data_IF_412113162443
#
_entry.id   IF_412113162443
#
_cell.length_a   1.000
_cell.length_b   1.000
_cell.length_c   1.000
_cell.angle_alpha   90.00
_cell.angle_beta   90.00
_cell.angle_gamma   90.00
#
_symmetry.space_group_name_H-M   'P 1'
#
loop_
_entity.id
_entity.type
_entity.pdbx_description
1 polymer ?
#
# COMPACT_ATOMS: atom_id res chain seq x y z
N UNK A 1 30.16 17.50 3.51
CA UNK A 1 28.89 16.16 4.08
C UNK A 1 28.10 16.29 3.46
N UNK A 2 27.77 14.66 2.82
CA UNK A 2 25.98 14.78 2.39
C UNK A 2 25.21 14.07 3.56
N UNK A 3 24.68 14.79 4.57
CA UNK A 3 23.81 14.38 5.34
C UNK A 3 23.31 13.41 4.82
N UNK A 4 23.57 12.35 5.47
CA UNK A 4 23.34 10.85 5.56
C UNK A 4 22.37 10.91 7.09
N UNK A 5 21.30 11.59 6.27
CA UNK A 5 19.63 11.55 7.29
C UNK A 5 19.50 10.14 7.03
N UNK A 6 19.68 9.22 8.05
CA UNK A 6 18.90 7.82 8.24
C UNK A 6 17.76 7.53 7.65
N UNK A 7 17.76 6.67 6.75
CA UNK A 7 17.10 5.73 5.36
C UNK A 7 15.98 4.63 6.42
N UNK A 8 17.10 4.60 8.19
CA UNK A 8 16.56 3.56 9.05
C UNK A 8 15.10 3.96 9.75
N UNK A 9 14.75 5.00 9.97
CA UNK A 9 13.51 5.70 10.30
C UNK A 9 12.17 5.14 9.03
N UNK A 10 12.70 5.41 7.28
CA UNK A 10 11.91 5.69 6.39
C UNK A 10 11.75 3.97 6.46
N UNK A 11 12.72 3.01 6.97
CA UNK A 11 12.79 1.75 6.40
C UNK A 11 11.74 1.05 7.56
N UNK A 12 11.58 1.15 8.64
CA UNK A 12 11.13 0.94 9.75
C UNK A 12 9.55 1.59 9.81
N UNK A 13 9.25 2.58 9.43
CA UNK A 13 7.61 3.02 8.50
C UNK A 13 7.46 2.58 7.54
N UNK A 14 7.93 2.04 6.91
CA UNK A 14 8.33 1.00 5.55
C UNK A 14 7.28 -0.25 5.29
N UNK A 15 7.59 -1.02 6.55
CA UNK A 15 7.36 -2.04 7.27
C UNK A 15 6.45 -2.52 7.80
N UNK A 16 5.71 -1.16 8.20
CA UNK A 16 4.14 -1.73 9.00
C UNK A 16 3.17 -0.88 8.40
N UNK A 17 2.15 -1.70 7.65
CA UNK A 17 1.26 -0.83 6.82
C UNK A 17 -0.26 -0.32 7.54
N UNK A 18 -0.35 -0.46 9.09
CA UNK A 18 -0.64 0.14 10.20
C UNK A 18 -0.93 1.34 10.87
N UNK A 19 0.50 1.72 10.65
CA UNK A 19 1.02 3.16 10.70
C UNK A 19 0.52 4.73 9.69
N UNK A 20 -0.45 4.37 9.93
CA UNK A 20 -1.15 5.44 9.33
C UNK A 20 -0.69 6.73 9.09
N UNK A 21 -0.35 7.20 8.16
CA UNK A 21 -0.40 8.47 7.91
C UNK A 21 -1.64 9.91 7.57
N UNK A 22 -1.33 11.26 7.63
CA UNK A 22 -2.56 11.95 7.23
C UNK A 22 -2.06 12.23 5.75
N UNK A 23 -3.69 11.92 5.20
CA UNK A 23 -3.35 12.07 3.42
C UNK A 23 -3.97 13.63 3.48
N UNK A 24 -2.78 14.63 3.20
CA UNK A 24 -2.68 16.06 3.01
C UNK A 24 -3.66 16.54 4.23
N UNK A 25 -4.42 17.72 3.91
CA UNK A 25 -5.47 18.30 5.47
C UNK A 25 -6.63 17.78 5.20
N UNK A 26 -7.48 16.55 4.65
CA UNK A 26 -8.08 15.61 4.62
C UNK A 26 -8.67 15.41 6.10
N UNK A 27 -7.73 15.19 6.86
CA UNK A 27 -8.28 13.98 8.09
C UNK A 27 -7.83 13.21 8.18
N UNK A 28 -8.32 12.38 6.77
CA UNK A 28 -8.03 10.43 6.53
C UNK A 28 -6.93 10.35 7.00
N UNK A 29 -6.77 9.11 7.37
CA UNK A 29 -6.13 8.56 8.38
C UNK A 29 -5.58 6.74 6.76
N UNK A 30 -4.33 7.15 6.31
CA UNK A 30 -4.19 6.07 4.99
C UNK A 30 -2.77 5.42 5.49
N UNK A 31 -2.55 4.24 4.99
CA UNK A 31 -1.54 3.24 5.08
C UNK A 31 -0.50 3.80 4.04
N UNK A 32 0.73 4.04 4.83
CA UNK A 32 2.00 4.54 3.97
C UNK A 32 1.96 4.02 2.72
N UNK A 33 1.78 3.05 2.28
CA UNK A 33 1.55 2.35 1.28
C UNK A 33 0.14 1.85 0.28
N UNK A 34 -0.01 2.52 -1.14
CA UNK A 34 -1.44 2.00 -1.36
C UNK A 34 -1.42 1.16 -2.10
N UNK A 35 -2.52 0.14 -2.03
CA UNK A 35 -2.87 -0.87 -3.44
C UNK A 35 -2.72 -0.24 -4.52
N UNK A 36 -2.42 -0.43 -5.49
CA UNK A 36 -3.06 -0.18 -6.66
C UNK A 36 -3.97 -1.39 -7.07
N UNK A 37 -4.88 -1.32 -7.86
CA UNK A 37 -5.35 -2.51 -8.06
C UNK A 37 -5.73 -2.13 -10.21
N UNK A 38 -4.76 -1.53 -10.62
CA UNK A 38 -4.98 -1.40 -12.71
C UNK A 38 -4.76 -2.84 -12.76
N UNK A 39 -3.94 -3.84 -12.33
CA UNK A 39 -3.97 -5.41 -12.95
C UNK A 39 -5.13 -6.32 -12.37
N UNK A 40 -6.31 -5.90 -11.73
CA UNK A 40 -6.99 -6.72 -10.83
C UNK A 40 -7.91 -6.82 -11.51
N UNK A 41 -8.30 -7.98 -12.11
CA UNK A 41 -9.16 -8.85 -13.26
C UNK A 41 -8.61 -8.26 -14.60
N UNK A 42 -9.68 -9.58 -15.38
CA UNK A 42 -8.97 -9.79 -16.85
C UNK A 42 -9.44 -8.98 -17.95
N UNK A 43 -10.35 -8.37 -17.15
CA UNK A 43 -11.29 -7.34 -18.38
C UNK A 43 -10.54 -7.08 -19.57
N UNK A 44 -9.60 -6.98 -19.26
CA UNK A 44 -8.69 -6.16 -20.85
C UNK A 44 -7.91 -7.20 -21.35
N UNK A 45 -7.81 -8.34 -21.32
CA UNK A 45 -7.39 -9.41 -21.63
C UNK A 45 -5.75 -9.69 -20.94
N UNK A 46 -5.41 -9.30 -20.06
CA UNK A 46 -4.18 -9.29 -19.00
C UNK A 46 -4.86 -8.84 -17.62
N UNK A 47 -4.21 -9.68 -16.55
CA UNK A 47 -4.56 -8.96 -15.41
C UNK A 47 -4.22 -10.39 -14.52
N UNK A 48 -4.25 -10.37 -13.09
CA UNK A 48 -4.88 -10.97 -12.15
C UNK A 48 -5.94 -11.77 -12.09
N UNK A 49 -6.39 -13.00 -11.97
CA UNK A 49 -7.55 -13.81 -11.82
C UNK A 49 -8.13 -13.31 -10.68
N UNK A 50 -9.41 -13.26 -10.04
CA UNK A 50 -9.97 -12.91 -8.90
C UNK A 50 -9.52 -13.53 -7.74
N UNK A 51 -8.95 -14.72 -7.77
CA UNK A 51 -8.43 -15.99 -6.77
C UNK A 51 -6.25 -14.87 -6.50
N UNK A 52 -5.72 -14.46 -7.53
CA UNK A 52 -4.97 -13.89 -7.30
C UNK A 52 -4.81 -12.66 -6.66
N UNK A 53 -5.64 -12.04 -7.29
CA UNK A 53 -6.57 -10.80 -6.28
C UNK A 53 -6.87 -10.85 -5.63
N UNK A 54 -7.42 -11.71 -4.99
CA UNK A 54 -8.15 -11.80 -3.43
C UNK A 54 -6.47 -12.43 -2.80
N UNK A 55 -5.40 -12.93 -3.27
CA UNK A 55 -4.32 -13.16 -2.30
C UNK A 55 -3.72 -12.16 -2.11
N UNK A 56 -3.30 -11.35 -3.35
CA UNK A 56 -2.96 -10.02 -2.92
C UNK A 56 -3.73 -8.73 -2.11
N UNK A 57 -4.76 -8.51 -2.30
CA UNK A 57 -6.15 -8.39 -1.16
C UNK A 57 -5.53 -8.52 0.52
N UNK A 58 -5.59 -10.14 0.37
CA UNK A 58 -5.81 -10.40 1.53
C UNK A 58 -4.40 -9.96 2.12
N UNK A 59 -2.97 -10.09 1.67
CA UNK A 59 -1.97 -10.29 2.05
C UNK A 59 -1.78 -8.59 2.93
N UNK A 60 -2.34 -7.35 1.52
CA UNK A 60 -2.09 -6.11 2.29
C UNK A 60 -3.01 -5.95 3.41
N UNK A 61 -4.05 -6.58 3.12
CA UNK A 61 -5.05 -6.22 3.94
C UNK A 61 -4.69 -6.75 5.52
N UNK A 62 -4.39 -7.74 5.73
CA UNK A 62 -3.65 -8.76 7.04
C UNK A 62 -2.82 -8.04 7.50
N UNK A 63 -1.88 -7.30 6.75
CA UNK A 63 -0.85 -6.27 7.11
C UNK A 63 -1.19 -4.96 7.77
N UNK A 64 -2.49 -4.75 7.71
CA UNK A 64 -2.95 -3.72 8.16
C UNK A 64 -3.36 -2.30 7.27
N UNK A 65 -2.90 -2.62 5.64
CA UNK A 65 -2.97 -2.26 4.68
C UNK A 65 -4.77 -1.32 4.17
N UNK A 66 -5.10 -0.25 4.15
CA UNK A 66 -6.48 0.41 4.26
C UNK A 66 -6.52 1.45 2.74
N UNK A 67 -5.56 1.64 2.11
CA UNK A 67 -5.27 2.57 1.07
C UNK A 67 -5.20 1.61 -0.49
N UNK A 68 -6.93 2.35 -1.16
CA UNK A 68 -6.79 1.35 -2.71
C UNK A 68 -6.67 2.23 -3.28
N UNK A 69 -6.12 1.90 -4.67
CA UNK A 69 -6.34 2.94 -5.88
C UNK A 69 -6.35 2.04 -6.89
N UNK A 70 -8.01 2.39 -7.98
CA UNK A 70 -8.39 1.32 -8.53
C UNK A 70 -8.61 2.37 -10.19
#
# INVERSE_FOLDING_TARGET
MKDTSDSSSIDKALTALDNYVLLGKSGLRVSPLTLGTMTFGEKWGFGANNETSKKIFDAYYEKGGNFFDT
#
